data_IF_625575390924
#
_entry.id   IF_625575390924
#
_cell.length_a   1.000
_cell.length_b   1.000
_cell.length_c   1.000
_cell.angle_alpha   90.00
_cell.angle_beta   90.00
_cell.angle_gamma   90.00
#
_symmetry.space_group_name_H-M   'P 1'
#
loop_
_entity.id
_entity.type
_entity.pdbx_description
1 polymer ?
#
# COMPACT_ATOMS: atom_id res chain seq x y z
N UNK A 1 5.93 -50.08 33.82
CA UNK A 1 5.20 -49.35 32.94
C UNK A 1 4.64 -48.17 33.44
N UNK A 2 4.90 -47.72 34.65
CA UNK A 2 4.66 -46.02 34.93
C UNK A 2 5.68 -44.78 34.55
N UNK A 3 6.98 -45.11 34.50
CA UNK A 3 8.29 -44.67 33.89
C UNK A 3 8.02 -44.13 32.07
N UNK A 4 7.52 -44.58 31.33
CA UNK A 4 7.42 -44.38 29.68
C UNK A 4 6.37 -43.50 29.83
N UNK A 5 5.16 -43.67 30.85
CA UNK A 5 4.59 -42.18 30.63
C UNK A 5 4.89 -40.56 31.28
N UNK A 6 5.55 -41.19 31.55
CA UNK A 6 6.69 -39.50 32.18
C UNK A 6 7.25 -38.68 30.75
N UNK A 7 7.78 -39.95 30.49
CA UNK A 7 9.17 -39.70 28.47
C UNK A 7 7.75 -38.80 27.97
N UNK A 8 6.89 -39.66 27.69
CA UNK A 8 5.79 -39.20 26.73
C UNK A 8 5.08 -37.51 26.58
N UNK A 9 5.04 -37.11 27.77
CA UNK A 9 4.44 -35.86 28.49
C UNK A 9 5.89 -34.50 28.29
N UNK A 10 6.74 -35.17 28.23
CA UNK A 10 7.88 -33.99 27.87
C UNK A 10 8.17 -33.61 26.59
N UNK A 11 7.77 -34.75 25.59
CA UNK A 11 8.17 -34.44 24.46
C UNK A 11 7.08 -33.31 23.78
N UNK A 12 6.18 -33.14 24.44
CA UNK A 12 4.94 -32.27 23.82
C UNK A 12 5.03 -30.66 23.93
N UNK A 13 5.89 -30.52 24.62
CA UNK A 13 6.35 -28.87 25.19
C UNK A 13 7.03 -27.98 24.01
N UNK A 14 7.68 -28.64 23.30
CA UNK A 14 8.99 -28.12 22.49
C UNK A 14 8.42 -27.43 21.51
N UNK A 15 7.12 -27.45 20.56
CA UNK A 15 7.01 -26.91 19.39
C UNK A 15 6.07 -25.58 19.70
N UNK A 16 6.60 -24.26 20.52
CA UNK A 16 5.90 -23.23 20.15
C UNK A 16 6.26 -23.06 18.59
N UNK A 17 5.39 -23.19 17.96
CA UNK A 17 5.40 -22.24 16.70
C UNK A 17 5.53 -20.97 16.93
N UNK A 18 6.41 -20.59 16.86
CA UNK A 18 6.34 -19.07 16.69
C UNK A 18 5.33 -18.34 15.37
N UNK A 19 4.05 -18.05 16.22
CA UNK A 19 2.71 -17.64 15.34
C UNK A 19 3.51 -16.48 14.63
N UNK A 20 4.18 -16.20 13.09
CA UNK A 20 4.57 -15.41 12.67
C UNK A 20 3.02 -14.21 12.61
N UNK A 21 3.16 -13.10 13.63
CA UNK A 21 2.07 -12.37 13.60
C UNK A 21 2.51 -10.86 12.60
N UNK A 22 1.59 -11.38 11.52
CA UNK A 22 1.97 -10.73 10.56
C UNK A 22 1.41 -9.19 10.99
N UNK A 23 2.42 -8.02 11.00
CA UNK A 23 1.90 -6.52 10.82
C UNK A 23 1.53 -6.02 9.57
N UNK A 24 0.07 -5.98 9.82
CA UNK A 24 -0.65 -5.45 8.66
C UNK A 24 -0.72 -4.00 8.78
N UNK A 25 -0.10 -2.92 7.99
CA UNK A 25 -0.80 -2.01 7.95
C UNK A 25 -2.47 -1.64 7.51
N UNK A 26 -2.89 -0.53 7.21
CA UNK A 26 -4.02 -0.26 7.19
C UNK A 26 -3.77 0.91 6.70
N UNK A 27 -4.42 1.07 5.07
CA UNK A 27 -4.34 2.33 4.19
C UNK A 27 -5.66 3.27 4.50
N UNK A 28 -5.36 4.29 4.05
CA UNK A 28 -6.15 5.53 4.64
C UNK A 28 -5.96 6.85 3.66
N UNK A 29 -6.38 7.03 2.41
CA UNK A 29 -6.35 8.59 2.09
C UNK A 29 -6.58 9.68 2.67
N UNK A 30 -6.14 10.84 2.52
CA UNK A 30 -6.39 11.70 2.90
C UNK A 30 -7.32 13.01 1.69
N UNK A 31 -6.37 12.84 1.32
CA UNK A 31 -6.57 14.04 0.12
C UNK A 31 -5.30 14.29 -0.69
N UNK A 32 -5.46 15.37 -1.74
CA UNK A 32 -5.27 15.97 -2.76
C UNK A 32 -4.75 17.45 -2.69
N UNK A 33 -3.37 17.80 -3.02
CA UNK A 33 -3.43 19.48 -3.08
C UNK A 33 -4.36 20.08 -4.36
N UNK A 34 -5.01 21.09 -4.58
CA UNK A 34 -6.43 21.58 -5.63
C UNK A 34 -5.19 21.61 -6.98
N UNK A 35 -4.40 21.62 -7.28
CA UNK A 35 -3.62 20.98 -8.58
C UNK A 35 -3.45 20.20 -8.63
N UNK A 36 -3.59 18.92 -7.92
CA UNK A 36 -3.29 17.96 -7.84
C UNK A 36 -2.13 17.44 -7.85
N UNK A 37 -0.84 17.87 -7.27
CA UNK A 37 0.30 17.92 -7.60
C UNK A 37 0.63 16.79 -6.42
N UNK A 38 -0.03 17.23 -5.34
CA UNK A 38 1.00 16.39 -3.82
C UNK A 38 -0.47 15.75 -3.80
N UNK A 39 -0.25 14.27 -2.80
CA UNK A 39 -1.58 13.34 -2.40
C UNK A 39 -0.74 12.76 -1.15
N UNK A 40 -1.48 12.87 -0.32
CA UNK A 40 -1.73 11.96 1.23
C UNK A 40 -2.01 11.31 1.28
N UNK A 41 -1.63 10.15 2.15
CA UNK A 41 -2.44 9.12 2.91
C UNK A 41 -1.47 8.83 4.35
N UNK A 42 -2.46 8.02 5.53
CA UNK A 42 -2.49 7.48 6.52
C UNK A 42 -2.25 6.52 6.56
N UNK A 43 -0.94 5.57 6.95
CA UNK A 43 -0.73 4.23 7.42
C UNK A 43 -1.40 3.63 9.52
N UNK A 44 -1.87 2.98 9.35
CA UNK A 44 -1.52 2.52 10.43
C UNK A 44 -1.60 0.93 11.06
N UNK A 45 -1.16 0.99 12.24
CA UNK A 45 -1.12 -0.48 12.42
C UNK A 45 -1.12 -0.72 14.22
N UNK A 46 -1.42 -1.96 14.76
CA UNK A 46 -1.26 -2.71 16.45
C UNK A 46 -0.06 -3.36 15.88
N UNK A 47 0.83 -3.06 16.53
CA UNK A 47 2.32 -4.12 17.13
C UNK A 47 1.28 -4.82 17.89
N UNK A 48 1.57 -6.52 17.69
CA UNK A 48 0.83 -6.94 18.52
C UNK A 48 1.68 -7.65 19.79
N UNK A 49 2.98 -7.60 19.35
CA UNK A 49 3.90 -8.23 20.34
C UNK A 49 4.16 -7.14 21.16
N UNK A 50 4.40 -6.00 21.11
CA UNK A 50 4.82 -5.00 21.67
C UNK A 50 3.43 -4.21 22.57
N UNK A 51 2.30 -3.95 22.08
CA UNK A 51 1.36 -3.21 22.30
C UNK A 51 1.77 -2.00 21.71
N UNK A 52 2.04 -1.86 21.04
CA UNK A 52 2.51 -0.20 20.33
C UNK A 52 1.59 0.30 19.11
N UNK A 53 0.83 1.16 19.19
CA UNK A 53 0.36 1.59 17.79
C UNK A 53 0.98 2.39 17.01
N UNK A 54 0.95 2.41 15.59
CA UNK A 54 1.29 3.04 14.71
C UNK A 54 0.33 3.99 13.88
N UNK A 55 0.93 5.80 13.49
CA UNK A 55 0.15 6.32 12.56
C UNK A 55 1.22 6.54 11.77
N UNK A 56 1.03 6.73 10.80
CA UNK A 56 2.35 7.35 9.21
C UNK A 56 1.38 8.36 8.54
N UNK A 57 1.73 9.53 8.44
CA UNK A 57 1.05 10.31 7.61
C UNK A 57 2.16 10.59 6.50
N UNK A 58 1.87 10.12 5.33
CA UNK A 58 2.63 10.49 3.88
C UNK A 58 2.33 11.62 2.95
N UNK A 59 3.08 12.31 2.25
CA UNK A 59 2.77 13.30 1.48
C UNK A 59 4.28 13.11 0.51
N UNK A 60 3.19 12.58 -0.86
CA UNK A 60 4.34 12.16 -1.86
C UNK A 60 3.72 13.74 -2.81
N UNK A 61 4.76 13.80 -3.75
CA UNK A 61 4.87 14.82 -4.43
C UNK A 61 4.69 13.84 -5.86
N UNK A 62 3.43 14.05 -7.07
CA UNK A 62 3.38 12.87 -7.64
C UNK A 62 4.01 13.55 -8.89
N UNK A 63 4.23 14.61 -9.21
CA UNK A 63 5.42 15.38 -10.21
C UNK A 63 6.64 14.30 -10.21
N UNK A 64 7.40 14.47 -9.11
CA UNK A 64 8.32 13.87 -8.79
C UNK A 64 8.91 12.59 -8.53
N UNK A 65 7.64 11.89 -7.98
CA UNK A 65 7.00 10.49 -7.49
C UNK A 65 8.40 10.41 -6.36
N UNK A 66 8.03 11.43 -5.48
CA UNK A 66 8.80 11.18 -4.57
C UNK A 66 8.31 11.67 -3.12
N UNK A 67 8.40 11.50 -1.85
CA UNK A 67 7.86 11.84 -0.73
C UNK A 67 8.74 13.36 -0.15
N UNK A 68 7.78 14.22 0.25
CA UNK A 68 8.02 15.17 0.46
C UNK A 68 8.71 15.38 1.84
N UNK A 69 9.56 16.63 1.76
CA UNK A 69 10.91 16.57 3.19
C UNK A 69 10.04 17.05 4.22
N UNK A 70 10.30 16.36 5.38
CA UNK A 70 9.64 16.16 6.97
C UNK A 70 8.33 15.33 6.74
N UNK A 71 8.07 14.66 5.56
CA UNK A 71 7.56 13.34 5.94
C UNK A 71 8.00 12.07 5.84
N UNK A 72 7.63 10.60 6.25
CA UNK A 72 6.08 10.73 6.95
C UNK A 72 6.41 11.47 8.51
N UNK A 73 4.98 11.57 8.94
CA UNK A 73 4.66 12.73 10.04
C UNK A 73 4.64 11.17 11.05
N UNK A 74 4.71 11.36 12.32
CA UNK A 74 5.36 9.39 12.95
C UNK A 74 4.56 9.96 13.95
N UNK A 75 3.42 9.22 14.31
CA UNK A 75 3.32 9.39 15.80
C UNK A 75 3.51 7.64 16.50
N UNK A 76 3.80 7.17 17.76
CA UNK A 76 3.28 6.08 18.15
C UNK A 76 3.68 6.31 19.71
N UNK A 77 2.22 5.26 19.73
CA UNK A 77 2.14 5.18 21.57
C UNK A 77 1.68 3.80 22.08
N UNK A 78 1.66 3.51 23.47
CA UNK A 78 1.01 2.09 23.59
C UNK A 78 -0.47 2.32 23.81
N UNK A 79 -0.67 0.95 23.27
CA UNK A 79 -2.36 1.11 22.94
C UNK A 79 -3.27 0.92 24.86
N UNK A 80 -2.24 0.80 25.48
CA UNK A 80 -2.78 0.70 27.04
C UNK A 80 -3.24 2.02 27.34
N UNK A 81 -2.52 2.66 26.99
CA UNK A 81 -2.67 4.22 27.65
C UNK A 81 -2.91 5.17 26.55
N UNK A 82 -3.14 5.06 25.20
CA UNK A 82 -3.69 6.02 24.08
C UNK A 82 -4.58 4.67 23.04
N UNK A 83 -5.91 4.84 23.13
CA UNK A 83 -6.32 4.73 21.90
C UNK A 83 -5.95 4.87 19.94
N UNK A 84 -5.71 3.50 19.61
CA UNK A 84 -5.64 3.99 18.38
C UNK A 84 -6.38 4.95 17.20
N UNK A 85 -7.39 5.25 17.80
CA UNK A 85 -8.40 6.49 17.44
C UNK A 85 -7.64 7.79 17.81
N UNK A 86 -6.58 7.82 19.04
CA UNK A 86 -6.26 8.97 19.61
C UNK A 86 -5.17 9.46 18.67
N UNK A 87 -3.80 7.88 18.73
CA UNK A 87 -2.74 8.20 18.01
C UNK A 87 -3.00 8.53 16.45
N UNK A 88 -4.36 7.99 15.77
CA UNK A 88 -4.48 8.83 14.53
C UNK A 88 -4.64 10.08 14.57
N UNK A 89 -5.32 10.72 15.70
CA UNK A 89 -5.64 12.22 15.54
C UNK A 89 -4.56 12.99 16.10
N UNK A 90 -3.30 12.59 16.54
CA UNK A 90 -2.53 13.16 16.98
C UNK A 90 -1.20 13.19 15.97
N UNK A 91 -0.99 12.15 14.96
CA UNK A 91 -0.55 12.23 14.02
C UNK A 91 -1.33 13.21 12.61
N UNK A 92 -2.64 12.94 13.06
CA UNK A 92 -3.57 13.97 11.75
C UNK A 92 -2.68 15.66 12.42
N UNK A 93 -3.39 16.03 13.54
CA UNK A 93 -2.62 17.42 13.98
C UNK A 93 -1.39 17.70 13.53
N UNK A 94 -0.24 16.73 13.99
CA UNK A 94 0.95 17.18 13.71
C UNK A 94 1.10 17.22 12.52
N UNK A 95 0.17 16.95 11.46
CA UNK A 95 0.44 16.78 9.81
C UNK A 95 -0.23 18.09 9.22
N UNK A 96 -0.69 19.11 10.34
CA UNK A 96 -1.92 20.01 9.77
C UNK A 96 -1.05 21.06 9.01
N UNK A 97 0.62 21.07 9.84
CA UNK A 97 1.33 22.34 9.22
C UNK A 97 1.56 22.19 8.06
N UNK A 98 1.65 21.01 7.77
CA UNK A 98 2.24 20.30 5.94
C UNK A 98 1.37 20.02 4.77
N UNK A 99 0.32 19.84 5.93
CA UNK A 99 -1.26 19.81 4.37
C UNK A 99 -1.46 20.89 4.48
N UNK A 100 -1.63 21.81 5.29
CA UNK A 100 -2.40 23.44 5.15
C UNK A 100 -0.98 24.00 4.12
N UNK A 101 0.27 23.78 4.33
CA UNK A 101 1.41 24.63 3.22
C UNK A 101 1.06 24.19 1.79
N UNK A 102 0.63 22.57 1.90
CA UNK A 102 0.94 22.21 0.50
C UNK A 102 -0.45 22.56 -0.11
N UNK A 103 -1.36 22.95 0.38
CA UNK A 103 -2.94 23.40 0.12
C UNK A 103 -4.02 22.06 -0.06
N UNK A 104 -3.54 20.55 0.78
CA UNK A 104 -4.11 19.38 0.31
C UNK A 104 -5.46 19.43 1.21
N UNK A 105 -6.22 19.68 0.87
CA UNK A 105 -7.67 20.16 1.13
C UNK A 105 -9.14 19.29 -0.41
N UNK A 106 -8.04 18.69 -1.40
CA UNK A 106 -9.34 18.40 -1.69
C UNK A 106 -9.68 16.76 -1.73
N UNK A 107 -11.01 16.30 -1.25
CA UNK A 107 -10.67 15.06 -0.67
C UNK A 107 -10.37 14.02 -1.93
N UNK A 108 -10.17 12.56 -1.25
CA UNK A 108 -9.42 11.54 -1.91
C UNK A 108 -10.48 10.68 -2.14
N UNK A 109 -11.19 9.58 -2.82
CA UNK A 109 -11.92 8.60 -2.77
C UNK A 109 -11.10 7.15 -3.31
N UNK A 110 -11.01 5.87 -3.27
CA UNK A 110 -10.96 4.60 -3.89
C UNK A 110 -12.09 4.47 -4.97
N UNK A 111 -11.85 4.20 -5.72
CA UNK A 111 -12.48 3.91 -7.59
C UNK A 111 -12.71 2.18 -7.29
N UNK A 112 -11.55 1.84 -7.57
CA UNK A 112 -11.08 0.22 -7.38
C UNK A 112 -10.27 0.05 -6.16
N UNK A 113 -10.54 -1.29 -5.57
CA UNK A 113 -9.32 -2.07 -4.51
C UNK A 113 -10.01 -3.29 -4.75
N UNK A 114 -8.57 -4.04 -4.12
CA UNK A 114 -8.78 -5.63 -4.03
C UNK A 114 -8.30 -5.71 -2.21
N UNK A 115 -9.34 -5.90 -1.89
CA UNK A 115 -9.53 -6.23 -0.04
C UNK A 115 -8.49 -7.31 0.11
N UNK A 116 -8.32 -6.94 0.98
CA UNK A 116 -7.43 -8.55 1.48
C UNK A 116 -7.86 -9.62 1.98
N UNK A 117 -9.42 -9.60 2.54
CA UNK A 117 -9.97 -10.52 2.72
C UNK A 117 -10.95 -11.16 1.69
N UNK A 118 -10.57 -10.83 0.11
CA UNK A 118 -11.44 -11.42 -1.47
C UNK A 118 -10.23 -12.62 -1.58
N UNK A 119 -10.80 -13.93 -1.30
CA UNK A 119 -9.59 -14.74 -1.61
C UNK A 119 -9.65 -15.32 -3.32
N UNK A 120 -8.72 -16.08 -3.59
CA UNK A 120 -8.09 -16.36 -5.18
C UNK A 120 -8.48 -14.91 -6.09
N UNK A 121 -7.90 -13.75 -5.85
CA UNK A 121 -7.88 -12.87 -6.53
C UNK A 121 -6.16 -12.93 -7.21
N UNK A 122 -5.76 -12.41 -8.48
CA UNK A 122 -4.80 -11.90 -8.79
C UNK A 122 -4.16 -10.81 -8.32
N UNK A 123 -3.61 -10.94 -7.40
CA UNK A 123 -3.17 -9.00 -7.19
C UNK A 123 -2.00 -8.08 -7.71
N UNK A 124 -1.91 -9.01 -8.65
CA UNK A 124 -0.88 -8.33 -9.93
C UNK A 124 -1.56 -7.25 -11.23
N UNK A 125 -3.34 -7.50 -10.96
CA UNK A 125 -4.13 -6.62 -12.01
C UNK A 125 -5.00 -6.76 -11.57
N UNK A 126 -5.54 -5.32 -11.98
CA UNK A 126 -6.62 -4.40 -11.35
C UNK A 126 -7.55 -3.24 -12.41
N UNK A 127 -8.58 -3.88 -12.98
CA UNK A 127 -9.71 -3.25 -14.04
C UNK A 127 -10.35 -2.21 -12.94
N UNK A 128 -10.38 -0.78 -13.33
CA UNK A 128 -11.32 0.08 -12.78
C UNK A 128 -11.64 0.95 -14.03
N UNK A 129 -12.54 1.84 -13.58
CA UNK A 129 -13.26 2.53 -14.58
C UNK A 129 -13.46 4.19 -13.74
N UNK A 130 -13.51 4.95 -14.45
CA UNK A 130 -13.96 6.49 -13.64
C UNK A 130 -15.22 6.37 -13.95
N UNK A 131 -16.59 6.05 -12.78
CA UNK A 131 -17.91 6.31 -12.67
C UNK A 131 -18.28 7.28 -13.13
N UNK A 132 -19.13 8.02 -14.40
CA UNK A 132 -19.77 9.31 -14.43
C UNK A 132 -20.74 9.30 -13.90
N UNK A 133 -21.35 10.14 -13.67
CA UNK A 133 -22.80 10.25 -12.87
C UNK A 133 -23.53 10.41 -13.93
N UNK A 134 -23.22 10.47 -15.07
CA UNK A 134 -24.27 10.77 -16.52
C UNK A 134 -25.14 8.86 -16.17
N UNK A 135 -26.43 9.52 -15.76
CA UNK A 135 -27.31 7.85 -16.40
C UNK A 135 -27.66 7.02 -14.64
N UNK A 136 -27.75 7.41 -13.82
CA UNK A 136 -28.25 7.23 -12.74
C UNK A 136 -29.32 6.10 -12.65
N UNK A 137 -29.94 6.33 -13.69
CA UNK A 137 -31.75 5.53 -14.36
C UNK A 137 -30.63 4.20 -15.02
N UNK A 138 -29.92 4.20 -15.69
CA UNK A 138 -29.34 2.45 -16.26
C UNK A 138 -28.30 1.76 -15.98
N UNK A 139 -27.56 2.03 -14.82
CA UNK A 139 -26.36 1.75 -14.70
C UNK A 139 -25.25 2.61 -14.78
N UNK A 140 -24.51 3.14 -13.65
CA UNK A 140 -23.28 4.39 -14.52
C UNK A 140 -22.71 3.98 -15.49
N UNK A 141 -22.99 5.14 -16.17
CA UNK A 141 -21.86 5.07 -18.02
C UNK A 141 -20.46 4.62 -17.53
N UNK A 142 -19.97 3.64 -17.30
CA UNK A 142 -18.35 3.62 -16.90
C UNK A 142 -17.66 4.73 -18.48
N UNK A 143 -16.52 5.57 -17.83
CA UNK A 143 -15.64 6.24 -18.71
C UNK A 143 -14.89 5.22 -19.70
N UNK A 144 -14.23 5.44 -20.54
CA UNK A 144 -13.01 4.71 -21.02
C UNK A 144 -12.75 4.06 -19.98
N UNK A 145 -12.47 2.49 -20.01
CA UNK A 145 -11.75 1.41 -18.73
C UNK A 145 -10.24 1.28 -18.93
N UNK A 146 -9.68 0.73 -17.71
CA UNK A 146 -8.08 0.68 -17.47
C UNK A 146 -8.26 -0.41 -17.16
N UNK A 147 -6.43 -0.89 -17.05
CA UNK A 147 -5.97 -2.42 -16.56
C UNK A 147 -5.07 -1.41 -16.25
N UNK A 148 -4.51 -2.12 -14.81
CA UNK A 148 -3.21 -1.99 -14.21
C UNK A 148 -2.77 -3.48 -14.51
N UNK A 149 -1.27 -3.84 -14.29
CA UNK A 149 -0.45 -5.16 -14.48
C UNK A 149 0.62 -4.75 -13.59
N UNK A 150 0.79 -5.08 -12.36
CA UNK A 150 2.28 -5.39 -11.73
C UNK A 150 3.31 -6.43 -12.00
N UNK A 151 4.22 -6.08 -12.37
CA UNK A 151 5.20 -7.44 -12.56
C UNK A 151 6.42 -7.10 -11.29
N UNK A 152 6.54 -8.01 -10.69
CA UNK A 152 7.72 -7.81 -9.74
C UNK A 152 9.10 -9.13 -9.94
N UNK A 153 10.34 -8.27 -9.97
CA UNK A 153 11.29 -8.48 -10.31
C UNK A 153 12.72 -8.79 -9.27
N UNK A 154 13.69 -9.41 -9.59
CA UNK A 154 15.06 -8.98 -8.52
C UNK A 154 15.98 -7.74 -8.72
N UNK A 155 15.98 -6.92 -8.41
CA UNK A 155 16.75 -6.22 -8.11
C UNK A 155 17.44 -5.74 -7.04
N UNK A 156 18.66 -4.76 -6.86
CA UNK A 156 19.30 -4.14 -5.89
C UNK A 156 18.83 -3.19 -4.66
N UNK A 157 19.40 -3.25 -3.45
CA UNK A 157 19.30 -2.59 -2.74
C UNK A 157 20.42 -1.57 -2.11
N UNK A 158 20.08 -0.41 -1.74
CA UNK A 158 20.89 0.45 -1.11
C UNK A 158 20.67 0.26 0.46
N UNK A 159 19.29 -0.78 1.12
CA UNK A 159 19.89 -1.61 2.43
C UNK A 159 20.44 -2.83 2.18
N UNK A 160 21.19 -3.33 3.18
CA UNK A 160 21.70 -4.17 3.71
C UNK A 160 20.90 -5.27 3.66
N UNK A 161 19.98 -6.46 2.69
CA UNK A 161 19.64 -7.39 2.85
C UNK A 161 19.89 -8.44 2.91
N UNK A 162 21.32 -8.74 2.92
CA UNK A 162 21.86 -10.03 3.34
C UNK A 162 21.69 -10.14 4.77
N UNK A 163 21.74 -9.40 5.60
CA UNK A 163 21.19 -9.73 7.22
C UNK A 163 20.05 -10.56 7.31
N UNK A 164 19.27 -10.22 6.58
CA UNK A 164 17.78 -10.80 6.66
C UNK A 164 17.64 -12.52 6.53
N UNK A 165 18.61 -13.01 5.52
CA UNK A 165 18.61 -13.95 4.53
C UNK A 165 18.73 -15.25 6.19
N UNK A 166 18.97 -14.91 7.40
CA UNK A 166 18.44 -15.97 8.62
C UNK A 166 17.08 -15.89 8.92
N UNK A 167 16.25 -14.59 8.27
CA UNK A 167 15.08 -14.95 9.27
C UNK A 167 13.66 -14.74 8.06
N UNK A 168 14.49 -15.13 6.38
CA UNK A 168 13.30 -15.23 5.25
C UNK A 168 13.97 -15.82 4.58
N UNK A 169 13.40 -17.08 4.21
CA UNK A 169 13.78 -18.02 2.80
C UNK A 169 13.82 -17.00 1.20
N UNK A 170 14.16 -15.67 1.34
CA UNK A 170 14.08 -14.63 0.84
C UNK A 170 15.44 -13.60 0.75
N UNK A 171 16.72 -14.26 -0.43
CA UNK A 171 17.91 -14.06 -0.68
C UNK A 171 18.02 -12.60 -1.51
N UNK A 172 17.01 -12.35 -1.99
CA UNK A 172 17.51 -10.68 -2.66
C UNK A 172 16.03 -10.09 -2.86
N UNK A 173 16.32 -8.70 -2.99
CA UNK A 173 15.55 -7.42 -2.87
C UNK A 173 14.52 -7.69 -4.07
N UNK A 174 13.55 -7.89 -3.70
CA UNK A 174 12.55 -7.56 -5.12
C UNK A 174 11.81 -5.63 -5.27
N UNK A 175 12.16 -5.67 -6.85
CA UNK A 175 11.44 -4.46 -6.96
C UNK A 175 10.32 -5.01 -8.02
N UNK A 176 9.20 -3.87 -8.11
CA UNK A 176 8.35 -4.04 -9.42
C UNK A 176 8.04 -3.01 -10.24
N UNK A 177 7.38 -3.20 -11.46
CA UNK A 177 6.89 -2.00 -12.73
C UNK A 177 5.39 -2.77 -12.80
N UNK A 178 5.12 -1.24 -13.12
CA UNK A 178 4.01 -0.82 -13.17
C UNK A 178 3.55 -0.73 -14.64
N UNK A 179 2.60 -1.42 -15.39
CA UNK A 179 1.85 -1.11 -17.06
C UNK A 179 0.58 -0.44 -16.79
N UNK A 180 0.07 0.47 -17.11
CA UNK A 180 -1.41 0.89 -17.13
C UNK A 180 -2.01 0.33 -18.82
N UNK A 181 -3.02 -0.07 -19.30
CA UNK A 181 -3.67 -0.28 -20.27
C UNK A 181 -5.17 0.53 -20.63
N UNK A 182 -5.11 0.93 -21.65
CA UNK A 182 -6.76 1.48 -22.27
C UNK A 182 -7.65 0.47 -22.40
N UNK A 183 -8.65 0.46 -21.98
CA UNK A 183 -9.84 0.03 -22.19
C UNK A 183 -11.23 0.16 -23.07
N UNK A 184 -11.07 1.08 -24.27
CA UNK A 184 -11.84 1.04 -24.45
C UNK A 184 -13.04 0.79 -24.62
N UNK A 185 -14.28 1.24 -24.39
CA UNK A 185 -15.37 0.70 -24.55
C UNK A 185 -16.01 0.09 -25.84
N UNK A 186 -17.19 -0.78 -25.65
CA UNK A 186 -17.04 -1.61 -26.74
C UNK A 186 -17.99 -0.63 -27.77
N UNK A 187 -18.34 -0.14 -28.08
CA UNK A 187 -19.30 1.26 -28.63
C UNK A 187 -17.58 1.94 -29.86
N UNK A 188 -16.53 2.07 -29.07
CA UNK A 188 -15.56 2.90 -29.66
C UNK A 188 -14.52 1.75 -30.35
N UNK A 189 -14.77 0.58 -30.83
CA UNK A 189 -13.77 -0.17 -31.48
C UNK A 189 -13.04 0.30 -32.67
N UNK A 190 -12.78 1.23 -32.50
CA UNK A 190 -11.27 1.61 -33.24
C UNK A 190 -10.35 2.34 -32.62
N UNK A 191 -10.84 2.35 -31.21
CA UNK A 191 -9.44 3.21 -30.24
C UNK A 191 -8.49 1.66 -29.90
N UNK A 192 -7.36 1.33 -30.54
CA UNK A 192 -6.38 0.91 -30.14
C UNK A 192 -6.04 0.34 -28.70
N UNK A 193 -6.27 -0.33 -28.21
CA UNK A 193 -5.82 -0.48 -26.65
C UNK A 193 -3.99 -0.41 -25.94
N UNK A 194 -3.83 0.27 -26.07
CA UNK A 194 -2.25 0.72 -26.00
C UNK A 194 -1.82 0.34 -24.09
N UNK A 195 -0.78 -0.38 -24.14
CA UNK A 195 -0.04 -0.44 -22.92
C UNK A 195 0.93 0.37 -23.20
N UNK A 196 1.03 0.75 -21.41
CA UNK A 196 2.31 1.75 -21.30
C UNK A 196 2.89 1.52 -19.69
N UNK A 197 4.37 1.11 -19.64
CA UNK A 197 4.74 1.27 -18.46
C UNK A 197 5.28 2.58 -17.76
N UNK A 198 4.19 2.76 -16.49
CA UNK A 198 4.33 4.21 -16.45
C UNK A 198 5.42 3.79 -15.08
N UNK A 199 5.56 3.28 -14.42
CA UNK A 199 6.69 2.99 -13.38
C UNK A 199 7.57 1.56 -13.41
N UNK A 200 9.19 1.89 -12.81
CA UNK A 200 10.06 0.93 -12.58
C UNK A 200 10.69 0.76 -11.70
N UNK A 201 11.25 0.44 -10.55
CA UNK A 201 11.92 0.28 -9.42
C UNK A 201 13.33 -0.07 -10.46
N UNK A 202 14.41 0.50 -10.45
CA UNK A 202 15.64 0.57 -10.80
C UNK A 202 16.53 -0.28 -9.06
N UNK A 203 17.16 0.79 -8.71
CA UNK A 203 17.76 0.20 -7.40
C UNK A 203 17.48 1.09 -6.00
N UNK A 204 16.68 -0.19 -5.04
CA UNK A 204 15.67 0.69 -3.98
C UNK A 204 16.51 1.19 -3.39
N UNK A 205 15.81 2.66 -3.11
CA UNK A 205 16.09 3.10 -2.02
C UNK A 205 16.43 2.74 -0.58
N UNK A 206 17.14 2.85 0.74
CA UNK A 206 16.99 2.77 1.79
C UNK A 206 15.90 2.80 2.65
N UNK A 207 14.96 3.38 2.30
CA UNK A 207 13.78 3.93 2.65
C UNK A 207 12.36 2.84 2.50
N UNK A 208 13.17 1.76 0.84
CA UNK A 208 12.10 1.07 0.60
C UNK A 208 12.50 -0.05 1.36
N UNK A 209 13.62 -0.64 2.47
CA UNK A 209 13.83 -1.71 3.53
C UNK A 209 14.16 -2.84 2.47
N UNK A 210 13.95 -4.02 2.20
CA UNK A 210 14.03 -5.34 1.66
C UNK A 210 12.83 -6.05 1.53
N UNK A 211 11.91 -5.50 0.59
CA UNK A 211 10.80 -6.24 -0.10
C UNK A 211 11.31 -7.70 -0.33
N UNK A 212 9.88 -8.05 -0.31
CA UNK A 212 10.06 -9.23 -1.00
C UNK A 212 8.71 -9.84 -2.14
N UNK A 213 7.30 -8.73 -1.84
CA UNK A 213 6.81 -9.11 -2.41
C UNK A 213 5.69 -7.87 -3.27
N UNK A 214 5.13 -7.55 -3.82
CA UNK A 214 4.20 -6.55 -3.67
C UNK A 214 3.02 -7.06 -4.36
N UNK A 215 1.65 -5.93 -4.11
CA UNK A 215 0.48 -6.34 -4.60
C UNK A 215 -0.31 -4.81 -5.39
N UNK A 216 -1.26 -4.93 -6.02
CA UNK A 216 -2.08 -3.80 -6.27
C UNK A 216 -3.14 -4.20 -5.21
N UNK A 217 -3.39 -2.68 -4.71
CA UNK A 217 -3.96 -2.68 -3.09
C UNK A 217 -5.30 -1.49 -3.72
N UNK A 218 -5.36 -0.83 -4.07
CA UNK A 218 -6.31 0.36 -4.64
C UNK A 218 -5.84 1.33 -5.84
N UNK A 219 -7.09 1.73 -5.81
CA UNK A 219 -6.74 3.22 -7.20
C UNK A 219 -7.60 4.42 -6.48
N UNK A 220 -6.85 5.06 -6.40
CA UNK A 220 -7.11 6.33 -5.25
C UNK A 220 -7.40 7.64 -6.37
N UNK A 221 -8.44 8.30 -6.47
CA UNK A 221 -8.57 9.62 -7.44
C UNK A 221 -9.06 10.70 -6.29
N UNK A 222 -8.43 12.13 -6.74
CA UNK A 222 -9.23 13.09 -6.45
C UNK A 222 -10.63 13.22 -6.47
N UNK A 223 -11.63 13.77 -5.50
CA UNK A 223 -13.04 13.85 -5.40
C UNK A 223 -13.61 14.36 -6.76
N UNK A 224 -14.53 14.16 -7.82
CA UNK A 224 -14.98 15.04 -8.80
C UNK A 224 -13.71 14.96 -10.08
N UNK A 225 -12.79 14.13 -9.92
CA UNK A 225 -12.38 13.30 -11.10
C UNK A 225 -12.95 13.08 -12.69
N UNK A 226 -12.38 13.62 -13.57
CA UNK A 226 -13.25 13.22 -14.63
C UNK A 226 -12.74 12.37 -15.85
N UNK A 227 -11.10 12.50 -15.59
CA UNK A 227 -9.86 11.62 -16.02
C UNK A 227 -9.09 10.83 -14.73
N UNK A 228 -7.84 10.18 -15.36
CA UNK A 228 -6.90 9.49 -14.75
C UNK A 228 -5.87 10.16 -14.16
N UNK A 229 -5.72 11.38 -14.56
CA UNK A 229 -4.31 12.46 -14.82
C UNK A 229 -3.84 12.55 -13.39
N UNK A 230 -4.03 12.81 -12.38
CA UNK A 230 -4.09 13.31 -11.08
C UNK A 230 -4.23 11.94 -9.79
N UNK A 231 -4.48 10.04 -10.78
CA UNK A 231 -4.70 9.29 -9.68
C UNK A 231 -3.63 8.61 -9.23
N UNK A 232 -3.39 7.73 -8.30
CA UNK A 232 -2.45 7.30 -8.01
C UNK A 232 -2.93 5.07 -7.69
N UNK A 233 -2.37 4.94 -8.35
CA UNK A 233 -1.94 3.50 -7.65
C UNK A 233 -1.09 3.13 -6.32
N UNK A 234 -1.82 2.69 -5.73
CA UNK A 234 -1.76 2.26 -3.93
C UNK A 234 -1.04 0.70 -4.27
N UNK A 235 0.31 0.69 -3.95
CA UNK A 235 1.11 -0.74 -3.92
C UNK A 235 1.64 -1.01 -2.30
N UNK A 236 0.61 -2.49 -2.14
CA UNK A 236 1.04 -3.26 -0.81
C UNK A 236 2.62 -3.47 -1.11
N UNK A 237 3.47 -3.39 -0.22
CA UNK A 237 5.05 -3.49 -0.01
C UNK A 237 5.11 -4.99 1.28
N UNK A 238 5.07 -5.99 0.85
CA UNK A 238 5.54 -7.10 2.05
C UNK A 238 7.11 -6.86 1.91
N UNK A 239 7.50 -6.71 3.41
CA UNK A 239 9.12 -6.78 4.00
C UNK A 239 9.25 -7.86 4.98
N UNK A 240 10.34 -7.87 5.38
CA UNK A 240 10.63 -8.89 6.66
C UNK A 240 10.21 -8.36 7.44
N UNK A 241 10.24 -8.72 8.63
CA UNK A 241 10.32 -7.98 10.07
C UNK A 241 11.05 -9.02 11.06
N UNK A 242 11.64 -9.02 12.47
CA UNK A 242 11.53 -9.92 13.39
C UNK A 242 10.39 -10.44 14.20
N UNK A 243 9.01 -9.85 13.53
CA UNK A 243 7.69 -9.81 14.25
C UNK A 243 7.30 -11.01 13.23
N UNK A 244 7.81 -11.22 11.76
CA UNK A 244 7.18 -11.48 10.82
C UNK A 244 6.92 -10.88 9.33
N UNK A 245 6.02 -10.99 8.86
CA UNK A 245 5.58 -9.50 7.43
C UNK A 245 5.00 -8.63 8.24
N UNK A 246 5.74 -7.61 7.83
CA UNK A 246 5.49 -6.44 7.79
C UNK A 246 4.82 -5.94 6.38
N UNK A 247 3.69 -5.08 6.52
CA UNK A 247 2.93 -4.10 5.30
C UNK A 247 3.04 -2.72 5.73
N UNK A 248 3.60 -2.13 4.47
CA UNK A 248 3.09 -0.76 4.04
C UNK A 248 2.74 -0.62 2.68
N UNK A 249 2.56 0.78 2.35
CA UNK A 249 2.17 1.29 1.17
C UNK A 249 2.86 2.32 0.48
N UNK A 250 2.73 2.46 -0.94
CA UNK A 250 3.53 3.22 -1.90
C UNK A 250 2.27 3.95 -2.41
N UNK A 251 2.25 4.92 -2.68
CA UNK A 251 1.40 5.58 -3.76
C UNK A 251 2.64 6.06 -5.54
N UNK A 252 1.91 5.33 -6.32
CA UNK A 252 2.61 5.46 -7.75
C UNK A 252 1.22 6.36 -8.10
N UNK A 253 1.88 7.38 -9.21
CA UNK A 253 1.09 8.40 -10.10
C UNK A 253 0.63 7.44 -11.41
N UNK A 254 -0.43 7.32 -11.97
CA UNK A 254 -0.98 7.11 -13.19
C UNK A 254 -0.63 7.55 -14.82
N UNK A 255 -0.02 8.99 -14.62
CA UNK A 255 0.63 10.04 -15.73
C UNK A 255 1.59 9.51 -16.87
#
# INVERSE_FOLDING_TARGET
>A
MRIISLILAIFMGLFSFSALAGQNSQFSPIGYSGDGRFFSYEEYRIDEASGDAYSKIYVIDLAEISQVVGTPIIYRANIEQHSISQIREQARQSADAVLQSLEIDQPAYIAAMIGDGQPDVANERLKFAIASAQNIKNQPTLSMGYELSLETFTTEAAAQCDRLVAITPFSSPMGFSLSLKNLPPESAKQQTAIEKEIYRDEVLPRSRDCPFSYAIAAIVLPFGANDIANSVAVIAVNVASEQGVLRHYLAIPLN
#
